data_IF_516128634717
#
_entry.id   IF_516128634717
#
_cell.length_a   1.000
_cell.length_b   1.000
_cell.length_c   1.000
_cell.angle_alpha   90.00
_cell.angle_beta   90.00
_cell.angle_gamma   90.00
#
_symmetry.space_group_name_H-M   'P 1'
#
loop_
_entity.id
_entity.type
_entity.pdbx_description
1 polymer ?
#
# COMPACT_ATOMS: atom_id res chain seq x y z
N UNK A 1 29.52 5.19 -57.69
CA UNK A 1 28.53 6.54 -56.51
C UNK A 1 27.23 6.05 -56.22
N UNK A 2 26.53 5.97 -57.34
CA UNK A 2 25.14 5.89 -57.40
C UNK A 2 24.73 4.60 -56.00
N UNK A 3 25.48 3.33 -56.57
CA UNK A 3 25.28 2.21 -55.93
C UNK A 3 25.27 2.52 -54.57
N UNK A 4 26.31 3.16 -53.99
CA UNK A 4 26.28 3.27 -52.73
C UNK A 4 25.27 3.99 -51.75
N UNK A 5 25.00 4.90 -52.58
CA UNK A 5 23.59 5.97 -52.03
C UNK A 5 22.45 5.14 -51.80
N UNK A 6 22.15 4.75 -53.12
CA UNK A 6 20.67 3.45 -52.47
C UNK A 6 21.24 2.36 -52.04
N UNK A 7 22.14 2.13 -51.32
CA UNK A 7 21.78 1.15 -50.85
C UNK A 7 21.77 1.50 -49.08
N UNK A 8 22.49 2.66 -48.63
CA UNK A 8 22.51 3.09 -47.84
C UNK A 8 20.54 3.73 -47.70
N UNK A 9 20.02 4.11 -48.22
CA UNK A 9 18.40 4.88 -48.09
C UNK A 9 18.06 3.45 -47.72
N UNK A 10 18.25 1.86 -47.81
CA UNK A 10 17.24 0.66 -47.84
C UNK A 10 18.32 -0.19 -46.25
N UNK A 11 19.37 0.27 -46.25
CA UNK A 11 19.86 -0.27 -44.74
C UNK A 11 19.37 0.56 -43.76
N UNK A 12 19.90 1.75 -43.70
CA UNK A 12 18.93 2.88 -42.65
C UNK A 12 17.89 2.35 -41.57
N UNK A 13 16.64 2.36 -42.69
CA UNK A 13 15.66 1.93 -41.86
C UNK A 13 14.67 0.56 -41.35
N UNK A 14 15.81 -0.12 -41.77
CA UNK A 14 15.96 -1.68 -41.81
C UNK A 14 16.51 -1.92 -40.32
N UNK A 15 17.49 -0.81 -39.96
CA UNK A 15 18.32 -1.30 -38.80
C UNK A 15 17.62 -0.35 -37.37
N UNK A 16 16.71 0.85 -37.93
CA UNK A 16 15.99 1.75 -36.92
C UNK A 16 14.55 1.12 -36.71
N UNK A 17 14.05 -0.17 -37.51
CA UNK A 17 12.61 -0.52 -37.01
C UNK A 17 13.71 -1.93 -36.34
N UNK A 18 14.79 -2.55 -36.74
CA UNK A 18 15.16 -3.78 -35.70
C UNK A 18 15.51 -3.12 -34.01
N UNK A 19 16.26 -1.59 -34.09
CA UNK A 19 16.33 -1.36 -32.89
C UNK A 19 14.93 -0.90 -32.16
N UNK A 20 14.06 -0.47 -32.68
CA UNK A 20 12.59 -0.32 -31.72
C UNK A 20 11.95 -1.14 -31.64
N UNK A 21 12.08 -2.53 -32.44
CA UNK A 21 11.27 -3.98 -31.71
C UNK A 21 12.25 -4.19 -30.70
N UNK A 22 13.52 -4.27 -30.99
CA UNK A 22 14.64 -4.63 -29.52
C UNK A 22 13.93 -3.76 -28.12
N UNK A 23 13.81 -2.15 -28.36
CA UNK A 23 13.53 -1.86 -27.43
C UNK A 23 11.93 -1.94 -26.78
N UNK A 24 10.98 -2.65 -27.45
CA UNK A 24 9.79 -2.34 -27.70
C UNK A 24 9.52 -4.31 -26.79
N UNK A 25 10.52 -5.19 -27.01
CA UNK A 25 10.47 -6.12 -26.34
C UNK A 25 11.29 -6.21 -25.09
N UNK A 26 12.28 -5.64 -24.92
CA UNK A 26 12.70 -5.44 -24.15
C UNK A 26 11.41 -4.75 -22.67
N UNK A 27 11.14 -3.53 -23.06
CA UNK A 27 10.30 -2.77 -22.41
C UNK A 27 8.58 -3.51 -21.94
N UNK A 28 8.54 -4.51 -22.85
CA UNK A 28 7.40 -4.84 -22.82
C UNK A 28 7.31 -6.54 -21.61
N UNK A 29 8.55 -6.99 -22.19
CA UNK A 29 8.95 -8.30 -21.02
C UNK A 29 9.08 -7.58 -19.42
N UNK A 30 10.37 -6.31 -19.57
CA UNK A 30 9.67 -6.03 -18.04
C UNK A 30 8.04 -5.39 -17.22
N UNK A 31 7.38 -4.98 -18.39
CA UNK A 31 6.17 -4.35 -18.60
C UNK A 31 5.19 -5.99 -17.69
N UNK A 32 5.73 -7.07 -18.56
CA UNK A 32 4.40 -8.45 -18.68
C UNK A 32 5.30 -9.22 -17.23
N UNK A 33 6.89 -9.19 -16.91
CA UNK A 33 7.45 -10.09 -15.84
C UNK A 33 7.01 -9.61 -14.67
N UNK A 34 6.42 -8.04 -14.54
CA UNK A 34 5.71 -7.67 -13.03
C UNK A 34 4.29 -8.27 -13.13
N UNK A 35 3.45 -8.16 -14.42
CA UNK A 35 2.35 -8.71 -14.17
C UNK A 35 1.96 -10.46 -13.65
N UNK A 36 3.15 -11.09 -14.38
CA UNK A 36 3.33 -12.67 -14.39
C UNK A 36 3.21 -13.35 -12.94
N UNK A 37 3.63 -12.77 -11.81
CA UNK A 37 3.50 -13.49 -10.91
C UNK A 37 2.81 -13.57 -9.94
N UNK A 38 1.35 -13.29 -10.70
CA UNK A 38 0.03 -13.64 -9.89
C UNK A 38 -0.26 -15.17 -9.90
N UNK A 39 0.83 -16.14 -10.63
CA UNK A 39 0.80 -17.59 -10.77
C UNK A 39 0.69 -18.53 -9.24
N UNK A 40 -0.39 -18.39 -8.92
CA UNK A 40 -0.63 -18.98 -7.40
C UNK A 40 -1.81 -18.54 -6.59
N UNK A 41 -3.05 -18.55 -7.67
CA UNK A 41 -3.82 -18.18 -6.86
C UNK A 41 -4.76 -19.15 -5.69
N UNK A 42 -4.68 -18.86 -4.43
CA UNK A 42 -4.66 -20.43 -3.62
C UNK A 42 -5.89 -21.02 -3.90
N UNK A 43 -6.89 -21.60 -4.15
CA UNK A 43 -8.02 -22.05 -4.33
C UNK A 43 -9.22 -21.56 -3.34
N UNK A 44 -8.70 -20.90 -1.99
CA UNK A 44 -9.43 -20.82 -0.46
C UNK A 44 -10.32 -19.46 -1.99
N UNK A 45 -9.47 -18.66 -2.35
CA UNK A 45 -10.74 -17.63 -3.29
C UNK A 45 -11.79 -17.88 -3.71
N UNK A 46 -12.62 -19.30 -3.66
CA UNK A 46 -13.73 -19.39 -4.38
C UNK A 46 -14.76 -19.28 -3.53
N UNK A 47 -14.28 -19.46 -2.11
CA UNK A 47 -15.15 -19.29 -0.72
C UNK A 47 -15.92 -18.55 -0.56
N UNK A 48 -15.06 -16.88 -0.55
CA UNK A 48 -15.20 -15.71 0.06
C UNK A 48 -16.56 -14.83 0.09
N UNK A 49 -17.14 -15.79 -0.70
CA UNK A 49 -18.45 -14.69 -0.90
C UNK A 49 -19.37 -14.74 -0.15
N UNK A 50 -19.27 -16.57 1.08
CA UNK A 50 -20.21 -16.95 1.62
C UNK A 50 -19.51 -17.09 3.17
N UNK A 51 -18.50 -16.38 3.50
CA UNK A 51 -17.95 -15.87 4.47
C UNK A 51 -18.07 -14.62 5.48
N UNK A 52 -18.50 -14.47 6.72
CA UNK A 52 -19.06 -13.30 7.33
C UNK A 52 -19.07 -13.69 8.46
N UNK A 53 -19.06 -12.67 9.35
CA UNK A 53 -18.40 -12.18 10.98
C UNK A 53 -17.29 -13.04 11.40
N UNK A 54 -17.42 -13.87 12.08
CA UNK A 54 -15.95 -14.31 12.90
C UNK A 54 -15.01 -15.05 11.97
N UNK A 55 -15.76 -16.47 11.17
CA UNK A 55 -15.35 -16.48 9.69
C UNK A 55 -14.47 -15.85 8.72
N UNK A 56 -15.16 -14.77 8.19
CA UNK A 56 -14.26 -13.51 7.38
C UNK A 56 -13.48 -12.82 8.33
N UNK A 57 -13.40 -12.97 9.62
CA UNK A 57 -12.45 -12.34 10.35
C UNK A 57 -10.48 -13.37 10.29
N UNK A 58 -11.32 -14.96 10.55
CA UNK A 58 -10.09 -15.83 11.06
C UNK A 58 -9.89 -15.54 9.43
N UNK A 59 -10.39 -16.32 8.29
CA UNK A 59 -9.94 -16.22 7.25
C UNK A 59 -8.82 -14.58 6.67
N UNK A 60 -9.07 -14.07 6.75
CA UNK A 60 -8.39 -12.77 6.55
C UNK A 60 -7.24 -12.81 7.90
N UNK A 61 -7.03 -12.88 8.86
CA UNK A 61 -6.16 -12.54 9.36
C UNK A 61 -4.86 -13.90 8.79
N UNK A 62 -5.55 -15.09 8.83
CA UNK A 62 -5.13 -16.68 8.50
C UNK A 62 -4.17 -16.64 7.17
N UNK A 63 -4.89 -15.71 6.12
CA UNK A 63 -4.17 -15.38 4.87
C UNK A 63 -3.18 -14.27 5.14
N UNK A 64 -3.27 -13.64 6.15
CA UNK A 64 -2.04 -12.33 6.22
C UNK A 64 -0.67 -12.71 7.01
N UNK A 65 -1.06 -13.93 7.95
CA UNK A 65 -0.20 -15.00 8.37
C UNK A 65 0.57 -15.84 7.73
N UNK A 66 0.07 -16.41 6.70
CA UNK A 66 0.74 -17.12 5.46
C UNK A 66 1.37 -16.41 4.36
N UNK A 67 0.64 -14.89 4.47
CA UNK A 67 2.00 -14.20 3.44
C UNK A 67 2.93 -13.95 4.02
N UNK A 68 3.69 -13.59 5.53
CA UNK A 68 4.61 -13.47 6.57
C UNK A 68 5.06 -14.50 6.73
N UNK A 69 4.51 -16.05 6.28
CA UNK A 69 5.27 -17.01 6.91
C UNK A 69 6.08 -17.54 5.11
N UNK A 70 5.12 -16.90 4.25
CA UNK A 70 5.48 -17.69 2.79
C UNK A 70 7.39 -16.87 2.51
N UNK A 71 7.31 -15.29 3.58
CA UNK A 71 8.66 -14.67 3.18
C UNK A 71 9.75 -14.81 4.42
N UNK A 72 9.19 -15.28 5.26
CA UNK A 72 9.95 -15.78 6.61
C UNK A 72 11.28 -16.66 6.42
N UNK A 73 11.42 -17.19 5.39
CA UNK A 73 12.12 -17.83 4.38
C UNK A 73 13.62 -17.13 4.15
N UNK A 74 13.68 -16.07 3.79
CA UNK A 74 14.96 -15.39 3.41
C UNK A 74 14.90 -14.22 4.59
N UNK A 75 16.24 -13.54 4.31
CA UNK A 75 16.41 -12.59 4.56
C UNK A 75 15.43 -11.59 4.44
N UNK A 76 14.61 -10.99 5.81
CA UNK A 76 13.94 -9.65 5.31
C UNK A 76 14.87 -8.39 5.47
N UNK A 77 14.33 -7.59 4.27
CA UNK A 77 15.13 -6.41 3.95
C UNK A 77 13.91 -5.62 3.57
N UNK A 78 14.25 -4.00 3.47
CA UNK A 78 13.24 -3.14 3.18
C UNK A 78 12.04 -3.71 1.78
N UNK A 79 12.72 -4.16 0.87
CA UNK A 79 12.42 -4.54 -0.38
C UNK A 79 11.20 -5.77 0.18
N UNK A 80 11.53 -6.87 0.76
CA UNK A 80 10.87 -7.68 1.11
C UNK A 80 9.99 -7.19 2.24
N UNK A 81 10.10 -6.58 3.14
CA UNK A 81 9.00 -5.77 4.06
C UNK A 81 7.94 -5.08 3.03
N UNK A 82 8.57 -4.08 2.18
CA UNK A 82 7.30 -3.53 1.25
C UNK A 82 6.74 -4.24 0.42
N UNK A 83 7.21 -5.17 -0.26
CA UNK A 83 6.14 -6.58 -1.05
C UNK A 83 5.43 -6.61 -0.35
N UNK A 84 5.39 -7.42 1.10
CA UNK A 84 4.56 -7.78 2.26
C UNK A 84 3.41 -6.59 1.91
N UNK A 85 3.74 -5.55 2.42
CA UNK A 85 3.12 -4.18 2.46
C UNK A 85 1.74 -4.02 0.68
N UNK A 86 3.06 -4.20 0.18
CA UNK A 86 1.68 -4.60 -1.33
C UNK A 86 1.09 -5.76 -1.68
N UNK A 87 2.06 -6.91 -0.97
CA UNK A 87 0.41 -8.17 -1.00
C UNK A 87 -0.69 -7.92 -0.45
N UNK A 88 -0.38 -7.68 1.12
CA UNK A 88 -1.28 -7.56 1.51
C UNK A 88 -2.59 -6.42 1.11
N UNK A 89 -2.38 -5.52 0.91
CA UNK A 89 -3.51 -4.55 0.09
C UNK A 89 -3.60 -4.86 -1.11
N UNK A 90 -3.18 -5.44 -2.12
CA UNK A 90 -3.33 -5.77 -3.38
C UNK A 90 -4.12 -7.45 -2.61
N UNK A 91 -4.45 -7.97 -2.19
CA UNK A 91 -5.65 -8.70 -1.72
C UNK A 91 -6.53 -8.28 -1.17
N UNK A 92 -6.17 -7.61 0.28
CA UNK A 92 -7.61 -6.93 0.76
C UNK A 92 -8.55 -6.00 -0.54
N UNK A 93 -7.82 -5.53 -1.35
CA UNK A 93 -8.71 -4.75 -2.34
C UNK A 93 -9.16 -6.09 -3.33
N UNK A 94 -8.26 -7.23 -3.72
CA UNK A 94 -9.06 -8.07 -4.22
C UNK A 94 -10.26 -8.72 -3.82
N UNK A 95 -10.28 -8.75 -2.38
CA UNK A 95 -11.32 -9.30 -2.13
C UNK A 95 -12.54 -8.30 -1.84
N UNK A 96 -12.57 -6.60 -1.18
CA UNK A 96 -13.66 -6.00 -1.59
C UNK A 96 -13.70 -5.53 -2.25
N UNK A 97 -13.12 -5.57 -3.79
CA UNK A 97 -13.60 -5.04 -5.14
C UNK A 97 -14.27 -6.45 -5.72
N UNK A 98 -14.29 -7.44 -4.94
CA UNK A 98 -15.27 -8.76 -5.88
C UNK A 98 -16.39 -8.64 -4.94
N UNK A 99 -16.19 -8.35 -3.79
CA UNK A 99 -17.93 -8.33 -3.06
C UNK A 99 -18.42 -7.10 -3.46
N UNK A 100 -17.68 -5.99 -3.36
CA UNK A 100 -18.30 -5.21 -3.05
C UNK A 100 -17.96 -4.09 -4.69
N UNK A 101 -18.72 -4.25 -5.53
CA UNK A 101 -17.81 -3.68 -7.23
C UNK A 101 -18.47 -2.03 -7.33
N UNK A 102 -19.49 -1.78 -6.50
CA UNK A 102 -19.89 -0.01 -6.40
C UNK A 102 -18.88 0.61 -5.59
N UNK A 103 -18.59 0.20 -4.45
CA UNK A 103 -17.13 0.49 -3.94
C UNK A 103 -15.99 0.69 -4.80
N UNK A 104 -15.80 -0.16 -5.93
CA UNK A 104 -14.38 -0.16 -7.02
C UNK A 104 -14.08 1.24 -7.77
N UNK A 105 -15.24 1.52 -8.05
CA UNK A 105 -15.44 2.75 -9.17
C UNK A 105 -14.90 4.18 -8.53
N UNK A 106 -14.91 4.53 -7.33
CA UNK A 106 -14.74 5.96 -6.95
C UNK A 106 -13.43 6.00 -5.81
N UNK A 107 -12.65 5.14 -5.77
CA UNK A 107 -11.89 4.62 -5.06
C UNK A 107 -10.42 5.60 -4.50
N UNK A 108 -10.10 6.16 -6.06
CA UNK A 108 -9.13 7.69 -5.59
C UNK A 108 -9.30 8.41 -5.17
N UNK A 109 -10.52 9.09 -5.34
CA UNK A 109 -11.05 10.25 -4.05
C UNK A 109 -11.17 9.50 -2.35
N UNK A 110 -10.28 10.29 -1.60
CA UNK A 110 -10.29 10.51 -0.34
C UNK A 110 -11.77 11.26 0.08
N UNK A 111 -12.89 10.84 0.66
CA UNK A 111 -13.52 11.64 1.33
C UNK A 111 -13.53 11.75 2.77
N UNK A 112 -12.53 11.30 3.33
CA UNK A 112 -12.66 10.85 4.63
C UNK A 112 -11.09 12.10 4.71
N UNK A 113 -11.14 13.28 5.26
CA UNK A 113 -9.89 14.14 5.31
C UNK A 113 -8.84 14.11 6.31
N UNK A 114 -9.29 12.75 7.28
CA UNK A 114 -8.63 13.03 8.64
C UNK A 114 -7.79 11.82 8.49
N UNK A 115 -6.38 12.06 8.26
CA UNK A 115 -5.59 10.82 8.93
C UNK A 115 -5.25 10.01 10.37
N UNK A 116 -6.05 10.67 11.22
CA UNK A 116 -6.30 10.66 12.70
C UNK A 116 -6.88 9.51 12.72
N UNK A 117 -6.08 8.28 13.58
CA UNK A 117 -6.20 7.22 13.97
C UNK A 117 -6.26 6.10 13.13
N UNK A 118 -5.92 6.61 12.09
CA UNK A 118 -5.33 5.26 10.63
C UNK A 118 -4.00 4.78 11.44
N UNK A 119 -3.92 3.40 11.35
CA UNK A 119 -3.25 2.55 11.80
C UNK A 119 -2.18 2.12 10.83
N UNK A 120 -0.91 1.84 10.73
CA UNK A 120 -0.66 1.09 9.84
C UNK A 120 0.58 0.05 10.78
N UNK A 121 1.00 -1.15 9.80
CA UNK A 121 2.18 -1.76 10.09
C UNK A 121 3.09 -1.05 9.47
N UNK A 122 4.45 -1.80 9.64
CA UNK A 122 5.64 -0.98 9.35
C UNK A 122 5.74 -1.58 7.50
N UNK A 123 5.76 -2.85 7.41
CA UNK A 123 5.62 -3.30 5.86
C UNK A 123 4.76 -2.39 4.83
N UNK A 124 3.46 -1.74 5.77
CA UNK A 124 2.37 -0.93 5.16
C UNK A 124 2.76 0.48 4.79
N UNK A 125 3.89 0.77 5.88
CA UNK A 125 4.49 1.97 5.56
C UNK A 125 5.66 2.12 4.70
N UNK A 126 6.07 1.11 4.60
CA UNK A 126 7.49 0.69 3.55
C UNK A 126 6.71 0.91 2.08
N UNK A 127 6.06 0.22 2.56
CA UNK A 127 4.94 0.07 0.74
C UNK A 127 4.56 1.80 0.21
N UNK A 128 3.75 2.37 1.03
CA UNK A 128 3.99 3.59 0.90
C UNK A 128 4.82 4.33 0.21
N UNK A 129 6.12 4.54 1.26
CA UNK A 129 7.37 4.99 1.23
C UNK A 129 7.32 4.78 -0.46
N UNK A 130 8.43 3.65 -0.75
CA UNK A 130 8.19 3.24 -2.09
C UNK A 130 7.49 3.41 -3.12
N UNK A 131 5.80 3.64 -3.07
CA UNK A 131 5.43 4.25 -3.99
C UNK A 131 5.66 5.55 -4.24
N UNK A 132 5.35 6.37 -3.23
CA UNK A 132 5.79 8.33 -3.60
C UNK A 132 7.17 8.07 -3.91
N UNK A 133 8.27 7.62 -3.61
CA UNK A 133 9.45 7.67 -3.94
C UNK A 133 9.13 7.41 -5.62
N UNK A 134 9.24 6.35 -5.99
CA UNK A 134 8.93 5.97 -6.90
C UNK A 134 7.74 6.79 -8.47
N UNK A 135 7.21 7.40 -7.85
CA UNK A 135 6.11 8.10 -8.57
C UNK A 135 6.27 9.45 -8.45
N UNK A 136 6.76 10.15 -7.37
CA UNK A 136 6.78 11.58 -7.31
C UNK A 136 8.46 12.21 -7.10
N UNK A 137 8.71 13.51 -7.56
CA UNK A 137 9.52 14.17 -7.62
C UNK A 137 9.91 14.36 -5.65
N UNK A 138 11.70 14.37 -5.57
CA UNK A 138 11.84 13.97 -4.12
C UNK A 138 11.37 15.70 -3.72
N UNK A 139 11.33 16.76 -4.07
CA UNK A 139 10.45 17.62 -3.49
C UNK A 139 8.90 17.32 -2.87
N UNK A 140 8.48 16.76 -3.98
CA UNK A 140 6.90 16.54 -3.58
C UNK A 140 7.24 15.23 -1.91
N UNK A 141 7.87 14.60 -1.96
CA UNK A 141 8.15 13.46 -0.79
C UNK A 141 8.61 14.06 0.54
N UNK A 142 9.41 15.16 0.39
CA UNK A 142 9.50 16.15 1.21
C UNK A 142 8.50 16.74 2.19
N UNK A 143 7.66 17.58 0.99
CA UNK A 143 6.55 18.13 1.37
C UNK A 143 5.60 17.43 2.13
N UNK A 144 5.22 15.93 1.94
CA UNK A 144 4.77 14.88 2.40
C UNK A 144 5.10 14.53 3.66
N UNK A 145 6.52 14.43 3.80
CA UNK A 145 7.35 14.13 5.36
C UNK A 145 6.97 15.08 5.92
N UNK A 146 7.13 16.67 5.59
CA UNK A 146 6.64 17.88 6.34
C UNK A 146 5.45 18.10 6.72
N UNK A 147 4.43 17.55 5.90
CA UNK A 147 2.95 17.51 6.49
C UNK A 147 2.80 16.75 7.51
N UNK A 148 3.33 15.10 7.36
CA UNK A 148 2.95 13.96 8.46
C UNK A 148 3.41 15.00 9.70
N UNK A 149 5.16 15.07 9.87
CA UNK A 149 5.54 15.91 11.29
C UNK A 149 4.32 17.27 11.80
N UNK A 150 4.26 17.70 10.55
CA UNK A 150 2.98 18.76 11.16
C UNK A 150 2.04 18.01 11.82
N UNK A 151 1.45 17.16 11.51
CA UNK A 151 0.79 16.56 11.50
C UNK A 151 0.88 15.86 12.77
N UNK A 152 1.66 15.45 13.42
CA UNK A 152 2.43 14.44 14.39
C UNK A 152 2.38 15.62 15.53
N UNK A 153 2.75 16.65 15.91
CA UNK A 153 2.73 17.66 16.07
C UNK A 153 1.89 18.48 16.74
N UNK A 154 0.80 18.59 15.74
CA UNK A 154 -0.69 18.94 16.14
C UNK A 154 -1.56 17.88 16.85
N UNK A 155 -1.54 16.33 16.94
CA UNK A 155 -2.10 15.61 17.28
C UNK A 155 -1.68 15.88 19.04
N UNK A 156 -0.19 16.26 19.73
CA UNK A 156 0.25 16.29 20.41
C UNK A 156 -0.20 17.62 21.45
N UNK A 157 -0.76 18.38 20.27
CA UNK A 157 -1.25 19.78 21.15
C UNK A 157 -2.70 20.31 21.45
N UNK A 158 -3.52 19.68 21.00
CA UNK A 158 -4.93 18.83 22.33
C UNK A 158 -6.13 18.62 21.43
N UNK A 159 -6.81 17.88 21.56
CA UNK A 159 -8.30 17.78 22.31
C UNK A 159 -9.55 18.08 21.29
N UNK A 160 -9.32 18.98 20.34
CA UNK A 160 -10.14 19.49 18.94
C UNK A 160 -9.99 18.72 17.99
N UNK A 161 -11.08 17.39 18.09
CA UNK A 161 -11.49 16.34 17.13
C UNK A 161 -12.01 17.27 15.40
N UNK A 162 -12.02 18.39 15.58
CA UNK A 162 -12.71 19.38 13.98
C UNK A 162 -11.56 19.79 13.30
N UNK A 163 -10.60 20.03 13.96
CA UNK A 163 -8.96 20.37 13.53
C UNK A 163 -8.11 19.48 13.13
N UNK A 164 -8.33 18.14 13.01
CA UNK A 164 -6.96 17.11 12.63
C UNK A 164 -6.69 17.50 11.21
N UNK A 165 -5.19 17.78 11.51
CA UNK A 165 -4.37 18.00 9.97
C UNK A 165 -4.78 17.26 8.67
N UNK A 166 -5.04 17.67 7.69
CA UNK A 166 -5.65 16.81 6.00
C UNK A 166 -4.10 15.61 5.77
N UNK A 167 -4.87 14.54 5.83
CA UNK A 167 -4.19 13.54 5.46
C UNK A 167 -2.81 13.51 4.76
N UNK A 168 -1.50 13.11 5.11
CA UNK A 168 -0.16 13.56 4.27
C UNK A 168 0.02 13.54 3.12
N UNK A 169 -1.09 12.24 2.32
CA UNK A 169 -1.08 11.27 1.26
C UNK A 169 -2.24 12.19 0.24
N UNK A 170 -2.92 12.94 1.21
CA UNK A 170 -4.09 13.55 -0.12
C UNK A 170 -3.10 14.61 -0.84
N UNK A 171 -3.65 14.38 -2.15
CA UNK A 171 -3.46 15.71 -3.66
C UNK A 171 -3.79 16.43 -3.19
N UNK A 172 -4.02 17.60 -4.04
CA UNK A 172 -4.84 18.90 -4.26
C UNK A 172 -5.77 18.24 -4.75
N UNK A 173 -6.03 17.50 -5.69
CA UNK A 173 -7.20 17.05 -6.06
C UNK A 173 -7.86 16.20 -5.76
N UNK A 174 -7.78 15.90 -4.59
CA UNK A 174 -8.60 15.32 -3.89
C UNK A 174 -8.28 13.80 -3.70
N UNK A 175 -7.09 13.37 -4.31
CA UNK A 175 -6.52 12.06 -4.81
C UNK A 175 -5.56 11.56 -3.77
N UNK A 176 -6.03 10.03 -3.42
CA UNK A 176 -4.51 9.82 -2.57
C UNK A 176 -3.45 9.61 -3.44
N UNK A 177 -2.58 9.55 -3.06
CA UNK A 177 -0.84 9.86 -3.97
C UNK A 177 -0.63 8.46 -3.87
N UNK A 178 -0.91 7.21 -2.26
CA UNK A 178 -0.82 6.12 -2.14
C UNK A 178 -1.39 5.40 -2.57
N UNK A 179 -2.31 5.78 -3.58
CA UNK A 179 -4.15 4.86 -3.32
C UNK A 179 -3.43 3.51 -4.23
N UNK A 180 -1.79 3.12 -4.48
CA UNK A 180 -1.94 1.74 -4.85
C UNK A 180 -1.16 0.96 -3.41
N UNK A 181 -0.99 1.53 -2.83
CA UNK A 181 -0.45 1.10 -1.51
C UNK A 181 -1.24 1.75 -0.07
N UNK A 182 -2.35 1.91 -0.13
CA UNK A 182 -3.10 2.78 0.79
C UNK A 182 -3.39 1.86 1.80
N UNK A 183 -2.91 2.64 3.05
CA UNK A 183 -3.59 1.25 4.57
C UNK A 183 -4.40 1.00 4.44
N UNK A 184 -4.85 -0.75 4.79
CA UNK A 184 -5.85 -1.30 4.95
C UNK A 184 -7.15 -0.92 5.85
N UNK A 185 -6.44 -0.10 7.03
CA UNK A 185 -7.64 0.99 7.35
C UNK A 185 -8.42 1.84 6.45
N UNK A 186 -7.83 2.36 5.05
CA UNK A 186 -8.56 3.09 4.73
C UNK A 186 -8.86 2.74 3.25
N UNK A 187 -8.68 0.91 3.66
CA UNK A 187 -9.79 0.61 1.75
C UNK A 187 -10.98 0.79 2.18
N UNK A 188 -11.58 0.38 3.12
CA UNK A 188 -13.53 0.47 3.53
C UNK A 188 -13.46 2.14 3.85
N UNK A 189 -12.41 3.10 3.91
CA UNK A 189 -12.99 4.60 4.55
C UNK A 189 -12.82 6.03 2.78
N UNK A 190 -11.77 5.54 2.08
CA UNK A 190 -11.94 6.19 0.94
C UNK A 190 -12.81 5.71 -0.18
N UNK A 191 -13.54 6.59 -0.87
CA UNK A 191 -14.02 5.82 -1.51
C UNK A 191 -16.20 5.69 -0.81
N UNK A 192 -16.20 5.75 -0.26
CA UNK A 192 -17.63 6.17 0.78
C UNK A 192 -17.77 7.64 1.16
N UNK A 193 -19.11 8.52 0.82
CA UNK A 193 -19.45 9.20 1.38
C UNK A 193 -19.11 9.70 2.53
N UNK A 194 -18.89 10.60 3.21
CA UNK A 194 -19.25 11.02 4.89
C UNK A 194 -20.47 10.70 5.02
N UNK A 195 -21.33 11.36 4.13
CA UNK A 195 -22.94 11.18 4.04
C UNK A 195 -23.01 9.42 4.34
N UNK A 196 -23.09 9.32 5.45
CA UNK A 196 -23.54 7.83 5.95
C UNK A 196 -24.63 8.11 5.14
N UNK A 197 -24.97 7.06 3.87
CA UNK A 197 -25.74 6.47 3.62
C UNK A 197 -26.75 6.32 4.49
N UNK A 198 -27.50 6.27 4.92
CA UNK A 198 -27.99 5.48 6.25
C UNK A 198 -29.22 4.31 6.02
N UNK A 199 -28.74 3.66 4.29
CA UNK A 199 -29.30 2.37 3.93
C UNK A 199 -28.57 1.07 4.39
N UNK A 200 -29.52 -0.08 4.89
CA UNK A 200 -28.56 -1.01 5.66
C UNK A 200 -27.67 -1.89 4.45
N UNK A 201 -27.23 -1.57 3.15
CA UNK A 201 -26.95 -2.16 1.90
C UNK A 201 -25.42 -1.43 2.01
N UNK A 202 -25.10 0.12 2.23
CA UNK A 202 -24.09 0.68 3.09
C UNK A 202 -23.61 0.21 4.15
N UNK A 203 -24.43 0.16 4.72
CA UNK A 203 -23.64 -0.10 6.37
C UNK A 203 -23.07 -1.61 6.31
N UNK A 204 -23.54 -2.67 5.60
CA UNK A 204 -22.78 -4.13 5.39
C UNK A 204 -21.41 -3.66 4.34
N UNK A 205 -21.41 -2.98 3.38
CA UNK A 205 -20.62 -2.82 2.75
C UNK A 205 -19.46 -2.50 3.36
N UNK A 206 -19.52 -1.28 3.91
CA UNK A 206 -18.80 -0.37 5.53
C UNK A 206 -17.86 -1.57 6.23
N UNK A 207 -19.08 -2.09 6.94
CA UNK A 207 -18.70 -3.58 7.94
C UNK A 207 -17.92 -4.41 7.40
N UNK A 208 -18.13 -4.81 6.07
CA UNK A 208 -17.25 -6.34 5.37
C UNK A 208 -15.93 -5.50 5.03
N UNK A 209 -16.16 -4.10 4.40
CA UNK A 209 -14.52 -3.93 4.16
C UNK A 209 -13.42 -3.50 5.59
N UNK A 210 -13.92 -3.26 6.84
CA UNK A 210 -13.63 -2.98 7.92
C UNK A 210 -13.21 -4.38 8.38
N UNK A 211 -14.20 -5.31 8.03
CA UNK A 211 -14.00 -6.25 8.87
C UNK A 211 -12.91 -7.26 8.56
N UNK A 212 -12.68 -6.39 6.59
CA UNK A 212 -11.57 -7.97 6.02
C UNK A 212 -10.07 -7.10 6.88
N UNK A 213 -10.23 -5.80 6.31
CA UNK A 213 -9.00 -4.57 6.61
C UNK A 213 -7.85 -4.68 7.95
N UNK A 214 -9.23 -4.81 9.16
CA UNK A 214 -8.56 -4.59 10.37
C UNK A 214 -8.17 -6.17 10.70
N UNK A 215 -8.95 -7.26 10.16
CA UNK A 215 -8.63 -8.85 10.47
C UNK A 215 -7.16 -9.18 9.77
N UNK A 216 -7.51 -8.45 8.45
CA UNK A 216 -5.94 -8.89 7.50
C UNK A 216 -4.66 -8.03 8.64
N UNK A 217 -4.95 -6.55 8.59
CA UNK A 217 -3.95 -6.05 9.45
C UNK A 217 -3.36 -6.78 10.59
N UNK A 218 -4.57 -6.81 11.68
CA UNK A 218 -4.42 -7.70 12.83
C UNK A 218 -3.20 -9.22 12.85
N UNK A 219 -3.65 -10.24 11.43
CA UNK A 219 -3.25 -10.81 10.94
C UNK A 219 -1.60 -11.01 10.77
N UNK A 220 -1.17 -10.03 9.99
CA UNK A 220 -0.04 -9.39 9.97
C UNK A 220 0.58 -8.65 10.62
N UNK A 221 0.28 -8.13 12.10
CA UNK A 221 1.13 -7.80 12.89
C UNK A 221 1.47 -8.83 14.17
N UNK A 222 0.25 -10.24 14.08
CA UNK A 222 0.74 -10.97 14.81
C UNK A 222 1.73 -11.66 14.85
N UNK A 223 1.47 -12.36 13.20
CA UNK A 223 2.69 -13.08 12.30
C UNK A 223 3.76 -12.27 12.31
N UNK A 224 4.28 -10.65 11.99
CA UNK A 224 5.27 -9.96 12.48
C UNK A 224 5.99 -10.20 13.78
N UNK A 225 5.48 -10.58 14.72
CA UNK A 225 5.43 -10.51 16.07
C UNK A 225 5.95 -12.06 16.13
N UNK A 226 5.63 -12.95 15.80
CA UNK A 226 5.77 -14.46 16.12
C UNK A 226 7.38 -14.54 15.18
N UNK A 227 7.28 -13.89 14.05
CA UNK A 227 8.51 -14.21 13.19
C UNK A 227 9.85 -12.93 13.71
N UNK A 228 9.52 -12.34 14.81
CA UNK A 228 10.95 -11.63 16.00
C UNK A 228 11.21 -10.32 15.17
N UNK A 229 9.77 -9.91 14.49
CA UNK A 229 10.33 -8.29 13.73
C UNK A 229 9.13 -7.52 15.19
N UNK A 230 9.21 -6.17 14.99
CA UNK A 230 8.09 -5.56 15.20
C UNK A 230 6.71 -5.42 14.92
N UNK A 231 5.99 -5.86 15.15
CA UNK A 231 4.13 -5.93 14.77
C UNK A 231 3.34 -4.90 15.08
N UNK A 232 4.15 -4.10 15.80
CA UNK A 232 3.57 -2.88 16.26
C UNK A 232 2.23 -1.98 15.17
N UNK A 233 1.28 -1.63 15.33
CA UNK A 233 0.46 -1.02 14.11
C UNK A 233 0.41 0.86 14.95
N UNK A 234 1.63 1.43 14.49
CA UNK A 234 1.66 3.00 14.54
C UNK A 234 0.75 3.80 13.63
N UNK A 235 0.84 4.56 14.37
CA UNK A 235 -0.02 6.13 13.81
C UNK A 235 0.35 6.45 12.09
N UNK A 236 -0.05 6.69 11.36
CA UNK A 236 -0.05 7.26 9.88
C UNK A 236 1.29 8.05 9.99
N UNK A 237 0.88 9.03 10.25
CA UNK A 237 1.77 10.39 10.12
C UNK A 237 3.18 10.03 10.72
N UNK A 238 3.15 9.12 11.80
CA UNK A 238 4.25 8.53 12.85
C UNK A 238 4.85 7.80 11.77
N UNK A 239 4.66 6.99 11.48
CA UNK A 239 4.97 5.98 10.62
C UNK A 239 5.67 6.55 9.51
N UNK A 240 5.18 6.91 8.66
CA UNK A 240 5.51 8.35 7.63
C UNK A 240 6.88 8.87 7.49
N UNK A 241 6.62 9.39 8.67
CA UNK A 241 7.90 10.62 9.56
C UNK A 241 9.30 9.56 9.71
N UNK A 242 8.98 8.70 9.93
CA UNK A 242 9.92 7.76 10.20
C UNK A 242 10.71 7.04 9.35
N UNK A 243 9.23 6.99 8.45
CA UNK A 243 10.13 5.93 7.08
C UNK A 243 10.75 6.68 5.71
N UNK A 244 10.39 7.71 5.78
CA UNK A 244 10.58 8.81 4.60
C UNK A 244 12.01 9.55 5.00
N UNK A 245 12.04 9.42 6.38
CA UNK A 245 13.12 10.81 6.81
C UNK A 245 14.67 9.88 6.93
N UNK A 246 14.51 8.80 7.72
CA UNK A 246 15.65 8.22 8.50
C UNK A 246 15.60 6.79 7.35
N UNK A 247 16.62 6.53 6.60
CA UNK A 247 16.99 4.98 6.05
C UNK A 247 17.54 4.04 7.34
N UNK A 248 18.04 4.03 8.24
CA UNK A 248 18.83 3.72 9.06
C UNK A 248 17.50 2.74 10.13
N UNK A 249 16.24 3.66 10.41
CA UNK A 249 15.28 3.30 10.93
C UNK A 249 14.81 1.50 10.27
N UNK A 250 14.69 1.78 8.85
CA UNK A 250 14.20 0.38 8.52
C UNK A 250 15.38 -0.36 8.29
N UNK A 251 16.39 0.25 8.68
CA UNK A 251 17.21 -1.15 8.69
C UNK A 251 17.80 -2.16 10.25
N UNK A 252 16.97 -0.80 11.55
CA UNK A 252 16.89 -1.28 12.82
C UNK A 252 15.94 -2.43 12.68
N UNK A 253 14.65 -1.80 11.76
CA UNK A 253 13.58 -2.81 11.97
C UNK A 253 13.83 -4.06 11.36
N UNK A 254 14.62 -4.17 10.23
CA UNK A 254 14.95 -5.35 10.11
C UNK A 254 15.92 -6.56 10.41
N UNK A 255 16.37 -6.13 11.77
CA UNK A 255 16.83 -6.53 12.75
C UNK A 255 16.57 -7.00 13.89
N UNK A 256 14.48 -6.96 13.91
CA UNK A 256 13.85 -6.84 14.98
C UNK A 256 14.15 -5.77 15.69
N UNK A 257 14.30 -4.86 15.94
CA UNK A 257 14.01 -3.34 16.91
C UNK A 257 12.83 -2.82 15.81
N UNK A 258 12.50 -2.43 17.28
CA UNK A 258 10.84 -1.39 16.78
C UNK A 258 11.08 -0.24 15.87
N UNK A 259 10.38 -0.08 15.18
CA UNK A 259 10.10 1.04 14.28
C UNK A 259 10.70 2.80 14.86
N UNK A 260 9.53 2.77 16.03
CA UNK A 260 9.62 3.93 16.71
C UNK A 260 10.40 3.17 18.04
N UNK A 261 11.02 4.03 18.58
CA UNK A 261 11.39 3.91 19.97
C UNK A 261 10.25 4.62 20.98
N UNK A 262 9.74 3.81 21.56
CA UNK A 262 9.00 4.33 22.66
C UNK A 262 9.32 5.46 23.43
N UNK A 263 8.72 6.75 23.35
CA UNK A 263 9.19 7.71 24.33
C UNK A 263 9.55 6.96 25.77
N UNK A 264 10.52 6.91 26.42
CA UNK A 264 11.03 6.50 27.29
C UNK A 264 10.26 6.70 28.55
N UNK A 265 9.92 5.94 29.06
CA UNK A 265 8.17 5.39 30.02
C UNK A 265 8.36 7.19 30.96
N UNK A 266 8.16 8.25 30.68
CA UNK A 266 9.05 9.31 31.71
C UNK A 266 8.03 9.25 33.30
#
# INVERSE_FOLDING_TARGET
MQIIIISMFLVLPMIVIAIAGILFWAISKEAFASRGKLRGRPATVSRLPLLRGGALRAWAADWSKSLVKKHAGGAWTRETAAEVGREVEAQASFVIDRVLPTVAARRSICLDYGAKGVRVTVPEALAIADELHARLPAADVRCILRRARDNEVAADQEANECQSGLCPLLGDDGHCLAFGTRPLQCRGRCGLPCDRSTGPAATSAAEFSATVSDAMQQGLATALTAAGFDGHRYELNQALAAVLDEPETVDRWTHGDALLMEPAAR
#
